data_IF_156875504052
#
_entry.id   IF_156875504052
#
_cell.length_a   1.000
_cell.length_b   1.000
_cell.length_c   1.000
_cell.angle_alpha   90.00
_cell.angle_beta   90.00
_cell.angle_gamma   90.00
#
_symmetry.space_group_name_H-M   'P 1'
#
loop_
_entity.id
_entity.type
_entity.pdbx_description
1 polymer ?
#
# COMPACT_ATOMS: atom_id res chain seq x y z
N UNK A 1 -10.47 16.82 -30.30
CA UNK A 1 -10.74 16.05 -29.20
C UNK A 1 -10.59 16.66 -27.82
N UNK A 2 -11.65 17.04 -27.30
CA UNK A 2 -11.27 17.11 -25.68
C UNK A 2 -10.55 15.72 -25.18
N UNK A 3 -9.35 16.56 -24.44
CA UNK A 3 -8.84 15.74 -23.54
C UNK A 3 -9.42 15.96 -22.86
N UNK A 4 -9.14 14.87 -21.59
CA UNK A 4 -9.46 14.97 -20.30
C UNK A 4 -8.87 16.03 -19.42
N UNK A 5 -9.59 17.07 -18.88
CA UNK A 5 -8.94 17.93 -18.00
C UNK A 5 -8.45 17.02 -16.84
N UNK A 6 -7.09 16.37 -17.07
CA UNK A 6 -6.27 16.17 -15.80
C UNK A 6 -6.07 17.38 -14.47
N UNK A 7 -7.08 16.77 -13.33
CA UNK A 7 -6.54 17.96 -12.78
C UNK A 7 -5.24 18.17 -12.47
N UNK A 8 -5.08 19.43 -13.02
CA UNK A 8 -3.69 19.42 -13.02
C UNK A 8 -3.06 20.09 -11.78
N UNK A 9 -2.60 19.02 -11.20
CA UNK A 9 -2.05 19.07 -9.54
C UNK A 9 -1.54 20.90 -9.54
N UNK A 10 -2.29 21.98 -8.73
CA UNK A 10 -1.66 22.94 -8.98
C UNK A 10 0.07 23.03 -8.15
N UNK A 11 0.82 23.81 -9.11
CA UNK A 11 2.14 23.61 -8.57
C UNK A 11 2.49 23.83 -7.20
N UNK A 12 1.55 24.14 -6.19
CA UNK A 12 1.40 23.88 -4.60
C UNK A 12 2.11 21.96 -4.09
N UNK A 13 1.63 21.30 -5.23
CA UNK A 13 1.99 19.97 -4.90
C UNK A 13 3.41 19.70 -5.48
N UNK A 14 4.42 20.26 -5.16
CA UNK A 14 6.08 19.70 -5.58
C UNK A 14 6.22 18.15 -5.13
N UNK A 15 7.27 18.43 -6.60
CA UNK A 15 7.81 16.72 -6.30
C UNK A 15 7.04 15.68 -5.97
N UNK A 16 6.10 15.23 -5.61
CA UNK A 16 5.11 14.18 -5.43
C UNK A 16 5.05 13.10 -6.50
N UNK A 17 6.15 12.40 -7.49
CA UNK A 17 5.61 11.78 -7.86
C UNK A 17 4.83 10.38 -7.48
N UNK A 18 3.58 10.50 -7.95
CA UNK A 18 2.68 9.32 -7.21
C UNK A 18 2.57 7.77 -8.31
N UNK A 19 3.47 6.99 -8.09
CA UNK A 19 3.57 5.77 -8.58
C UNK A 19 3.09 4.79 -8.10
N UNK A 20 2.67 3.70 -9.24
CA UNK A 20 1.82 2.44 -8.97
C UNK A 20 2.90 1.65 -7.25
N UNK A 21 2.18 1.28 -6.83
CA UNK A 21 2.57 0.40 -5.65
C UNK A 21 3.33 -0.57 -6.29
N UNK A 22 4.35 -1.05 -5.89
CA UNK A 22 5.02 -2.09 -6.58
C UNK A 22 4.53 -3.44 -5.58
N UNK A 23 3.50 -3.95 -5.55
CA UNK A 23 2.43 -5.01 -4.51
C UNK A 23 2.28 -5.84 -5.08
N UNK A 24 2.06 -7.30 -4.41
CA UNK A 24 1.40 -8.28 -5.11
C UNK A 24 -0.26 -7.94 -5.43
N UNK A 25 -0.85 -6.85 -4.29
CA UNK A 25 -2.70 -6.45 -5.07
C UNK A 25 -2.43 -5.28 -5.67
N UNK A 26 -1.50 -4.57 -5.98
CA UNK A 26 -1.38 -3.14 -7.14
C UNK A 26 -1.21 -4.26 -8.48
N UNK A 27 -0.27 -5.46 -8.71
CA UNK A 27 -0.36 -6.14 -9.73
C UNK A 27 -2.10 -6.91 -10.01
N UNK A 28 -2.19 -7.55 -9.17
CA UNK A 28 -3.77 -7.67 -9.50
C UNK A 28 -4.80 -7.33 -9.62
N UNK A 29 -4.98 -5.69 -8.77
CA UNK A 29 -5.43 -5.08 -9.41
C UNK A 29 -5.65 -4.26 -10.80
N UNK A 30 -4.25 -4.03 -11.14
CA UNK A 30 -3.88 -2.97 -12.29
C UNK A 30 -3.45 -3.80 -13.81
N UNK A 31 -2.57 -4.71 -13.38
CA UNK A 31 -1.99 -5.46 -14.52
C UNK A 31 -3.59 -6.10 -15.48
N UNK A 32 -4.28 -6.70 -15.04
CA UNK A 32 -5.36 -7.45 -15.51
C UNK A 32 -6.49 -6.26 -16.36
N UNK A 33 -6.49 -5.01 -16.11
CA UNK A 33 -7.41 -3.98 -15.58
C UNK A 33 -6.65 -2.74 -16.70
N UNK A 34 -5.00 -2.31 -16.45
CA UNK A 34 -4.79 -1.42 -16.87
C UNK A 34 -3.32 -1.67 -18.20
N UNK A 35 -2.72 -3.06 -18.36
CA UNK A 35 -1.99 -3.65 -19.00
C UNK A 35 -2.80 -4.29 -20.62
N UNK A 36 -3.89 -4.53 -20.41
CA UNK A 36 -4.72 -5.08 -21.39
C UNK A 36 -5.87 -3.84 -22.40
N UNK A 37 -5.53 -4.48 -23.75
CA UNK A 37 -6.53 -3.57 -24.51
C UNK A 37 -7.67 -3.93 -24.37
N UNK A 38 -8.86 -3.12 -24.56
CA UNK A 38 -10.34 -3.42 -24.53
C UNK A 38 -10.96 -4.56 -25.07
N UNK A 39 -10.57 -4.66 -26.27
CA UNK A 39 -10.68 -5.39 -26.96
C UNK A 39 -10.25 -7.16 -26.62
N UNK A 40 -9.03 -7.21 -25.76
CA UNK A 40 -8.62 -8.44 -25.09
C UNK A 40 -8.92 -8.77 -24.18
N UNK A 41 -9.92 -7.67 -23.68
CA UNK A 41 -10.88 -8.24 -21.81
C UNK A 41 -11.78 -9.51 -22.47
N UNK A 42 -11.82 -10.11 -22.97
CA UNK A 42 -12.72 -11.64 -22.82
C UNK A 42 -12.48 -12.19 -21.76
N UNK A 43 -13.13 -12.06 -20.47
CA UNK A 43 -13.42 -12.62 -19.53
C UNK A 43 -12.75 -13.67 -18.95
N UNK A 44 -12.89 -14.92 -19.95
CA UNK A 44 -12.57 -16.38 -19.88
C UNK A 44 -10.87 -16.55 -20.05
N UNK A 45 -10.48 -15.63 -20.91
CA UNK A 45 -8.88 -15.53 -21.87
C UNK A 45 -8.07 -14.76 -20.34
N UNK A 46 -8.99 -13.51 -19.85
CA UNK A 46 -8.42 -13.08 -18.57
C UNK A 46 -8.05 -13.73 -17.61
N UNK A 47 -9.03 -14.59 -17.25
CA UNK A 47 -9.11 -15.24 -16.07
C UNK A 47 -7.92 -16.34 -16.38
N UNK A 48 -7.67 -17.14 -17.25
CA UNK A 48 -6.76 -18.13 -17.75
C UNK A 48 -5.37 -17.99 -17.49
N UNK A 49 -5.30 -16.38 -18.32
CA UNK A 49 -3.92 -15.73 -18.57
C UNK A 49 -3.38 -15.07 -17.04
N UNK A 50 -4.52 -14.78 -16.45
CA UNK A 50 -3.94 -13.77 -14.72
C UNK A 50 -4.56 -15.24 -13.65
N UNK A 51 -4.65 -16.11 -14.13
CA UNK A 51 -4.98 -17.34 -12.80
C UNK A 51 -3.91 -17.88 -11.78
N UNK A 52 -2.73 -17.40 -12.33
CA UNK A 52 -1.73 -17.24 -11.62
C UNK A 52 -1.42 -16.57 -10.73
N UNK A 53 -1.43 -15.24 -11.13
CA UNK A 53 -1.37 -13.82 -10.14
C UNK A 53 -2.61 -14.05 -9.32
N UNK A 54 -4.30 -14.21 -9.57
CA UNK A 54 -4.73 -14.40 -9.00
C UNK A 54 -5.23 -15.50 -8.02
N UNK A 55 -4.95 -16.23 -8.08
CA UNK A 55 -4.64 -17.65 -7.09
C UNK A 55 -3.26 -17.39 -5.74
N UNK A 56 -2.12 -16.63 -5.95
CA UNK A 56 -1.65 -15.76 -5.57
C UNK A 56 -1.75 -15.11 -4.44
N UNK A 57 -2.62 -14.35 -4.39
CA UNK A 57 -3.47 -13.27 -4.09
C UNK A 57 -4.26 -14.20 -3.32
N UNK A 58 -5.05 -14.64 -3.89
CA UNK A 58 -5.93 -15.45 -2.97
C UNK A 58 -5.04 -16.47 -1.53
N UNK A 59 -3.97 -16.80 -2.19
CA UNK A 59 -3.72 -17.53 -0.97
C UNK A 59 -2.91 -16.85 -0.20
N UNK A 60 -2.46 -15.76 -0.69
CA UNK A 60 -1.15 -14.11 0.35
C UNK A 60 -2.50 -14.10 1.46
N UNK A 61 -3.39 -13.48 0.89
CA UNK A 61 -4.80 -13.19 2.06
C UNK A 61 -5.55 -14.41 2.90
N UNK A 62 -5.43 -15.31 2.33
CA UNK A 62 -6.05 -16.42 3.00
C UNK A 62 -4.83 -17.03 4.21
N UNK A 63 -3.52 -17.15 3.59
CA UNK A 63 -2.58 -17.19 4.72
C UNK A 63 -2.26 -16.50 5.95
N UNK A 64 -2.35 -14.96 5.23
CA UNK A 64 -2.14 -13.87 6.41
C UNK A 64 -2.92 -13.89 7.28
N UNK A 65 -4.94 -14.15 6.71
CA UNK A 65 -5.61 -14.29 7.84
C UNK A 65 -5.49 -15.22 8.68
N UNK A 66 -5.02 -16.17 8.55
CA UNK A 66 -4.74 -17.91 8.63
C UNK A 66 -3.73 -17.48 9.84
N UNK A 67 -2.57 -17.37 9.64
CA UNK A 67 -1.75 -16.83 10.31
C UNK A 67 -2.21 -15.88 11.21
N UNK A 68 -2.55 -14.79 11.24
CA UNK A 68 -3.20 -13.94 12.06
C UNK A 68 -3.85 -14.60 13.13
N UNK A 69 -5.13 -15.20 12.54
CA UNK A 69 -5.96 -16.10 13.71
C UNK A 69 -5.69 -16.99 14.63
N UNK A 70 -4.02 -17.75 13.58
CA UNK A 70 -3.62 -18.41 14.76
C UNK A 70 -2.37 -17.37 15.76
N UNK A 71 -2.10 -16.33 15.87
CA UNK A 71 -1.67 -15.59 16.50
C UNK A 71 -2.49 -14.89 17.63
N UNK A 72 -4.07 -15.00 17.40
CA UNK A 72 -4.69 -14.42 17.74
C UNK A 72 -5.02 -15.33 19.05
N UNK A 73 -5.15 -16.71 18.35
CA UNK A 73 -5.96 -17.57 19.20
C UNK A 73 -4.40 -18.17 20.51
N UNK A 74 -3.30 -17.65 19.80
CA UNK A 74 -1.98 -18.18 20.87
C UNK A 74 -2.13 -17.23 22.23
N UNK A 75 -2.22 -16.11 21.40
CA UNK A 75 -2.66 -14.48 22.41
C UNK A 75 -3.88 -14.42 23.56
N UNK A 76 -4.90 -15.66 23.17
CA UNK A 76 -5.98 -15.90 24.16
C UNK A 76 -5.74 -16.73 25.02
N UNK A 77 -5.27 -17.72 24.63
CA UNK A 77 -4.46 -18.80 25.09
C UNK A 77 -3.60 -18.26 26.46
N UNK A 78 -2.35 -17.89 25.90
CA UNK A 78 -1.29 -17.10 27.02
C UNK A 78 -2.06 -16.42 27.85
N UNK A 79 -3.23 -15.09 27.61
CA UNK A 79 -3.97 -14.46 28.33
C UNK A 79 -4.97 -15.06 29.41
N UNK A 80 -5.42 -16.23 29.13
CA UNK A 80 -6.23 -17.62 29.98
C UNK A 80 -4.93 -18.22 30.83
N UNK A 81 -4.06 -18.94 30.25
CA UNK A 81 -2.78 -19.07 31.29
C UNK A 81 -2.34 -18.22 32.38
N UNK A 82 -2.26 -17.11 31.84
CA UNK A 82 -1.71 -16.05 32.95
C UNK A 82 -2.98 -15.31 33.83
N UNK A 83 -4.03 -15.77 33.71
CA UNK A 83 -4.85 -14.77 34.29
C UNK A 83 -4.94 -16.06 35.27
N UNK A 84 -4.97 -17.28 35.04
CA UNK A 84 -5.33 -18.54 35.89
C UNK A 84 -4.20 -19.04 36.85
N UNK A 85 -2.80 -18.32 36.48
CA UNK A 85 -1.71 -18.77 37.44
C UNK A 85 -1.78 -17.13 38.29
N UNK A 86 -2.32 -16.11 37.79
CA UNK A 86 -1.73 -15.18 38.57
C UNK A 86 -3.12 -13.86 38.47
N UNK A 87 -4.17 -14.32 39.21
CA UNK A 87 -5.72 -13.73 38.81
C UNK A 87 -5.61 -12.11 39.82
N UNK A 88 -4.63 -11.91 40.04
CA UNK A 88 -4.40 -10.26 41.01
C UNK A 88 -3.44 -9.68 40.66
N UNK A 89 -2.43 -9.75 39.37
CA UNK A 89 -1.38 -9.11 38.71
C UNK A 89 -1.84 -8.97 37.40
N UNK A 90 -1.20 -7.80 36.40
CA UNK A 90 -1.69 -7.26 35.28
C UNK A 90 -0.68 -8.57 34.15
N UNK A 91 -1.17 -8.25 33.61
CA UNK A 91 -0.09 -9.51 32.35
C UNK A 91 0.82 -8.59 32.03
N UNK A 92 0.54 -6.96 32.05
CA UNK A 92 2.34 -6.24 31.01
C UNK A 92 3.09 -5.96 32.65
N UNK A 93 2.58 -5.87 33.70
CA UNK A 93 3.51 -6.09 34.71
C UNK A 93 4.77 -7.07 35.31
N UNK A 94 4.93 -8.04 34.46
CA UNK A 94 5.17 -8.76 35.03
C UNK A 94 6.82 -8.84 35.52
N UNK A 95 7.27 -8.81 36.48
CA UNK A 95 8.71 -8.75 37.33
C UNK A 95 9.77 -9.36 36.26
N UNK A 96 9.82 -10.22 35.54
CA UNK A 96 10.61 -11.20 34.48
C UNK A 96 10.90 -10.57 33.06
N UNK A 97 9.92 -9.70 32.99
CA UNK A 97 9.67 -9.01 31.60
C UNK A 97 9.82 -7.58 31.68
N UNK A 98 11.31 -7.16 31.03
CA UNK A 98 11.57 -5.51 31.10
C UNK A 98 10.37 -5.02 30.39
N UNK A 99 9.30 -4.15 30.82
CA UNK A 99 8.56 -3.36 30.20
C UNK A 99 8.55 -2.05 28.97
N UNK A 100 10.11 -1.74 29.11
CA UNK A 100 10.79 -1.13 28.48
C UNK A 100 10.94 -1.95 26.99
N UNK A 101 11.61 -3.15 27.49
CA UNK A 101 11.79 -4.29 26.30
C UNK A 101 10.43 -4.19 25.30
N UNK A 102 9.38 -4.92 26.09
CA UNK A 102 8.00 -4.95 25.05
C UNK A 102 7.67 -3.64 24.68
N UNK A 103 7.54 -2.42 25.01
CA UNK A 103 7.64 -1.04 24.65
C UNK A 103 8.36 -1.06 23.63
N UNK A 104 9.48 -1.40 23.41
CA UNK A 104 10.78 -1.33 21.91
C UNK A 104 10.07 -2.58 21.11
N UNK A 105 9.88 -3.50 21.76
CA UNK A 105 9.19 -4.56 20.61
C UNK A 105 7.80 -4.47 19.92
N UNK A 106 7.13 -4.08 20.83
CA UNK A 106 5.93 -2.99 20.17
C UNK A 106 6.11 -1.96 19.42
N UNK A 107 6.66 -1.09 19.39
CA UNK A 107 6.88 -0.16 18.59
C UNK A 107 7.90 -0.60 17.14
N UNK A 108 8.80 -1.14 17.19
CA UNK A 108 9.37 -1.77 16.36
C UNK A 108 8.20 -2.79 15.47
N UNK A 109 7.80 -3.34 15.85
CA UNK A 109 6.18 -4.27 15.30
C UNK A 109 5.44 -3.20 14.39
N UNK A 110 4.90 -2.19 15.44
CA UNK A 110 4.11 -1.24 15.01
C UNK A 110 4.28 -0.32 13.78
N UNK A 111 5.83 0.05 13.62
CA UNK A 111 6.04 0.91 13.13
C UNK A 111 6.59 -0.30 11.55
N UNK A 112 6.59 -1.10 11.42
CA UNK A 112 6.95 -2.32 10.24
C UNK A 112 5.58 -2.60 9.90
N UNK A 113 4.51 -2.37 10.93
CA UNK A 113 2.50 -2.09 10.09
C UNK A 113 2.43 -1.03 9.60
N UNK A 114 3.04 0.01 9.82
CA UNK A 114 2.77 1.52 9.42
C UNK A 114 3.34 1.19 8.61
N UNK A 115 4.83 0.97 7.63
CA UNK A 115 5.03 0.89 6.56
C UNK A 115 4.26 0.33 5.65
N UNK A 116 3.64 -0.80 5.70
CA UNK A 116 3.05 -1.67 4.75
C UNK A 116 1.46 -0.93 4.80
N UNK A 117 0.99 -0.10 5.81
CA UNK A 117 -0.54 1.06 5.49
C UNK A 117 -0.02 1.89 4.92
N UNK A 118 0.74 2.46 4.71
CA UNK A 118 1.81 3.39 4.36
C UNK A 118 1.51 2.84 2.47
N UNK A 119 1.89 1.84 2.24
CA UNK A 119 2.07 1.09 0.74
C UNK A 119 0.54 1.27 0.34
N UNK A 120 -0.27 0.39 0.85
CA UNK A 120 -1.69 0.83 0.87
C UNK A 120 -2.54 2.03 1.09
N UNK A 121 -2.52 2.78 1.50
CA UNK A 121 -2.79 4.26 1.06
C UNK A 121 -2.10 4.71 0.19
N UNK A 122 -0.67 4.39 -0.45
CA UNK A 122 -0.05 4.76 -2.19
C UNK A 122 -0.84 4.10 -3.07
N UNK A 123 -1.75 3.08 -2.79
CA UNK A 123 -2.49 1.85 -3.80
C UNK A 123 -3.29 3.01 -3.87
N UNK A 124 -4.34 2.74 -2.93
CA UNK A 124 -5.52 3.85 -2.53
C UNK A 124 -5.31 5.28 -3.29
N UNK A 125 -4.58 5.93 -2.79
CA UNK A 125 -3.99 7.31 -3.91
C UNK A 125 -4.30 7.08 -5.15
N UNK A 126 -2.73 6.06 -5.92
CA UNK A 126 -2.97 6.02 -7.24
C UNK A 126 -4.61 5.51 -8.26
N UNK A 127 -5.16 4.90 -7.35
CA UNK A 127 -6.91 4.09 -7.80
C UNK A 127 -7.51 5.45 -8.00
N UNK A 128 -7.22 6.43 -6.75
CA UNK A 128 -7.82 7.94 -7.43
C UNK A 128 -7.98 8.69 -8.34
N UNK A 129 -6.40 8.51 -8.91
CA UNK A 129 -5.93 9.78 -9.72
C UNK A 129 -5.98 8.96 -10.65
N UNK A 130 -6.16 7.78 -11.28
CA UNK A 130 -6.57 7.33 -12.41
C UNK A 130 -7.63 7.78 -13.23
N UNK A 131 -8.12 7.75 -14.78
CA UNK A 131 -9.35 8.61 -15.11
C UNK A 131 -10.44 7.22 -15.04
N UNK A 132 -11.46 7.70 -15.24
CA UNK A 132 -12.40 6.84 -15.54
C UNK A 132 -12.23 7.04 -17.15
N UNK A 133 -12.80 5.67 -17.77
CA UNK A 133 -12.87 5.48 -19.23
C UNK A 133 -14.53 5.79 -19.60
N UNK A 134 -14.10 7.28 -20.37
CA UNK A 134 -15.17 7.52 -21.31
C UNK A 134 -16.32 6.30 -21.79
N UNK A 135 -15.31 5.51 -22.67
CA UNK A 135 -15.84 4.55 -23.32
C UNK A 135 -16.51 4.62 -25.40
N UNK A 136 -15.93 5.66 -25.26
CA UNK A 136 -16.01 6.39 -26.93
C UNK A 136 -15.37 5.21 -28.11
N UNK A 137 -15.79 5.18 -29.15
CA UNK A 137 -15.12 4.45 -29.97
C UNK A 137 -14.22 4.93 -30.40
N UNK A 138 -13.97 5.58 -30.54
CA UNK A 138 -12.52 6.44 -31.42
C UNK A 138 -11.54 6.16 -30.14
N UNK A 139 -11.84 6.36 -28.82
CA UNK A 139 -10.87 5.90 -27.60
C UNK A 139 -10.72 4.60 -27.90
N UNK A 140 -11.80 4.20 -28.33
CA UNK A 140 -11.34 2.64 -27.90
C UNK A 140 -11.08 1.88 -29.22
N UNK A 141 -11.06 2.29 -30.36
CA UNK A 141 -9.91 2.14 -31.39
C UNK A 141 -8.39 2.49 -30.86
N UNK A 142 -7.95 3.57 -30.17
CA UNK A 142 -6.82 4.26 -30.26
C UNK A 142 -6.15 3.37 -29.32
N UNK A 143 -7.41 2.71 -28.26
CA UNK A 143 -6.81 1.89 -27.11
C UNK A 143 -6.03 0.97 -27.91
N UNK A 144 -7.06 0.14 -28.38
CA UNK A 144 -6.45 -1.15 -29.38
C UNK A 144 -5.63 -1.45 -30.29
N UNK A 145 -5.72 -0.03 -31.10
CA UNK A 145 -4.34 -0.02 -32.22
C UNK A 145 -2.73 0.29 -31.26
N UNK A 146 -3.30 0.77 -29.87
CA UNK A 146 -1.60 1.01 -29.18
C UNK A 146 -1.77 -0.65 -28.41
N UNK A 147 -2.52 -1.36 -28.81
CA UNK A 147 -2.81 -2.78 -27.33
C UNK A 147 -2.23 -2.41 -26.17
N UNK A 148 -2.87 -1.19 -25.77
CA UNK A 148 -2.94 -0.84 -24.37
C UNK A 148 -4.73 -0.31 -23.93
N UNK A 149 -4.73 -0.54 -22.45
CA UNK A 149 -5.63 0.46 -22.00
C UNK A 149 -5.65 1.38 -21.44
N UNK A 150 -4.20 2.37 -21.13
CA UNK A 150 -4.36 3.37 -20.77
C UNK A 150 -3.01 3.80 -21.09
N UNK A 151 -2.82 5.48 -22.04
CA UNK A 151 -1.70 5.36 -22.94
C UNK A 151 -1.83 6.87 -22.32
N UNK A 152 0.01 7.45 -21.95
CA UNK A 152 0.43 8.64 -20.95
C UNK A 152 1.12 9.30 -22.38
N UNK A 153 0.57 10.75 -21.52
CA UNK A 153 0.78 11.86 -22.94
C UNK A 153 1.73 12.73 -21.76
N UNK A 154 2.96 12.83 -21.94
CA UNK A 154 3.65 13.83 -21.71
C UNK A 154 3.26 15.38 -22.43
N UNK A 155 2.73 16.50 -21.33
CA UNK A 155 2.38 17.80 -21.38
C UNK A 155 3.56 18.89 -21.00
N UNK A 156 3.73 19.35 -21.79
CA UNK A 156 4.71 20.25 -21.13
C UNK A 156 4.19 21.70 -20.95
N UNK A 157 3.81 22.27 -19.49
CA UNK A 157 3.16 23.03 -18.96
C UNK A 157 3.88 24.13 -18.76
N UNK A 158 3.88 25.21 -19.46
CA UNK A 158 4.51 26.64 -19.12
C UNK A 158 3.86 27.19 -17.71
N UNK A 159 5.17 27.38 -16.46
CA UNK A 159 4.11 28.10 -15.36
C UNK A 159 4.02 29.68 -15.63
N UNK A 160 3.47 30.26 -14.41
CA UNK A 160 3.83 31.96 -14.68
C UNK A 160 5.05 32.33 -14.47
N UNK A 161 5.93 32.08 -14.35
CA UNK A 161 7.99 32.29 -14.34
C UNK A 161 8.26 31.79 -15.85
N UNK A 162 7.38 31.59 -16.62
CA UNK A 162 7.91 30.67 -18.19
C UNK A 162 8.92 29.77 -18.14
N UNK A 163 8.69 28.82 -16.80
CA UNK A 163 9.86 27.80 -16.69
C UNK A 163 8.53 26.66 -17.35
N UNK A 164 9.00 26.37 -18.51
CA UNK A 164 8.44 25.08 -18.84
C UNK A 164 8.99 23.21 -17.93
N UNK A 165 7.77 22.30 -17.57
CA UNK A 165 7.85 21.58 -17.00
C UNK A 165 7.28 20.65 -17.76
N UNK A 166 7.76 19.27 -17.57
CA UNK A 166 7.05 17.77 -18.60
C UNK A 166 6.16 16.62 -17.49
N UNK A 167 4.71 17.40 -17.44
CA UNK A 167 4.13 16.46 -16.43
C UNK A 167 3.58 15.25 -17.74
N UNK A 168 3.61 14.12 -16.81
CA UNK A 168 2.62 12.59 -17.62
C UNK A 168 1.54 12.28 -17.19
N UNK A 169 0.32 12.51 -18.15
CA UNK A 169 -1.11 12.50 -17.42
C UNK A 169 -1.44 11.65 -18.95
N UNK A 170 -2.42 10.99 -17.90
CA UNK A 170 -3.49 9.79 -19.24
C UNK A 170 -3.76 10.39 -20.35
N UNK A 171 -3.51 10.37 -21.50
CA UNK A 171 -3.73 11.07 -23.11
C UNK A 171 -5.58 9.74 -23.44
N UNK A 172 -5.68 9.36 -22.95
CA UNK A 172 -6.87 7.87 -23.14
C UNK A 172 -6.97 7.20 -22.48
N UNK A 173 -7.62 6.60 -21.88
CA UNK A 173 -8.48 5.28 -21.00
C UNK A 173 -8.42 5.97 -19.54
N UNK A 174 -8.11 4.97 -19.11
CA UNK A 174 -7.96 4.17 -17.24
C UNK A 174 -9.31 3.15 -17.21
N UNK A 175 -9.57 3.26 -16.08
CA UNK A 175 -10.93 2.23 -15.31
C UNK A 175 -11.72 2.66 -15.61
N UNK A 176 -13.07 1.35 -16.41
CA UNK A 176 -13.94 1.57 -16.36
C UNK A 176 -14.51 1.39 -14.83
N UNK A 177 -16.03 1.74 -14.46
CA UNK A 177 -16.66 1.56 -13.12
C UNK A 177 -16.31 0.30 -12.50
N UNK A 178 -16.65 -1.09 -12.81
CA UNK A 178 -16.00 -2.32 -12.23
C UNK A 178 -14.61 -2.38 -12.43
N UNK A 179 -13.71 -1.92 -13.25
CA UNK A 179 -12.45 -1.92 -13.11
C UNK A 179 -11.98 -1.46 -11.71
N UNK A 180 -12.24 -0.42 -11.26
CA UNK A 180 -12.28 0.56 -10.32
C UNK A 180 -12.88 0.33 -8.86
N UNK A 181 -13.71 -0.57 -9.15
CA UNK A 181 -14.14 -1.05 -8.27
C UNK A 181 -13.58 -2.48 -7.59
N UNK A 182 -12.95 -3.45 -8.88
CA UNK A 182 -12.04 -4.21 -8.37
C UNK A 182 -10.64 -4.08 -8.06
N UNK A 183 -10.31 -3.16 -8.41
CA UNK A 183 -9.33 -2.75 -7.88
C UNK A 183 -9.23 -1.88 -6.42
N UNK A 184 -10.54 -1.24 -6.08
CA UNK A 184 -10.73 -1.20 -4.12
C UNK A 184 -10.80 -2.02 -3.32
N UNK A 185 -12.26 -3.10 -4.33
CA UNK A 185 -11.71 -4.14 -3.28
C UNK A 185 -10.68 -5.17 -2.98
N UNK A 186 -9.71 -5.30 -3.69
CA UNK A 186 -8.16 -5.76 -3.48
C UNK A 186 -7.44 -4.78 -2.22
N UNK A 187 -7.66 -3.28 -2.43
CA UNK A 187 -6.97 -2.46 -1.86
C UNK A 187 -8.13 -2.72 -0.50
N UNK A 188 -9.69 -3.15 0.03
CA UNK A 188 -9.55 -3.31 1.53
C UNK A 188 -9.63 -4.75 1.59
N UNK A 189 -9.11 -5.63 0.93
CA UNK A 189 -8.44 -6.76 1.30
C UNK A 189 -7.07 -6.37 1.82
N UNK A 190 -6.38 -6.13 0.86
CA UNK A 190 -5.03 -5.58 1.89
C UNK A 190 -4.80 -4.71 2.97
N UNK A 191 -5.68 -3.57 2.94
CA UNK A 191 -5.86 -2.54 4.24
C UNK A 191 -6.35 -3.68 5.35
N UNK A 192 -7.46 -4.41 5.14
CA UNK A 192 -8.14 -5.35 6.09
C UNK A 192 -7.29 -6.03 6.77
N UNK A 193 -6.25 -6.98 6.14
CA UNK A 193 -5.49 -8.19 6.54
C UNK A 193 -4.21 -7.31 7.82
N UNK A 194 -3.47 -5.68 6.80
CA UNK A 194 -2.94 -4.92 7.54
C UNK A 194 -3.32 -4.71 9.08
N UNK A 195 -4.69 -4.23 9.32
CA UNK A 195 -5.11 -3.76 10.80
C UNK A 195 -5.11 -4.73 11.32
N UNK A 196 -6.12 -5.86 10.42
CA UNK A 196 -6.27 -7.41 12.00
C UNK A 196 -4.86 -8.04 12.33
N UNK A 197 -3.82 -8.15 11.43
CA UNK A 197 -2.35 -8.28 12.27
C UNK A 197 -1.93 -7.10 13.46
N UNK A 198 -2.33 -5.71 13.18
CA UNK A 198 -1.80 -4.97 14.25
C UNK A 198 -2.73 -5.13 15.48
N UNK A 199 -4.11 -5.24 15.70
CA UNK A 199 -5.05 -5.65 16.48
C UNK A 199 -4.35 -7.19 16.84
N UNK A 200 -4.43 -8.17 15.90
CA UNK A 200 -3.91 -9.45 16.91
C UNK A 200 -2.83 -9.57 17.49
N UNK A 201 -1.67 -8.40 16.88
CA UNK A 201 -0.35 -8.88 17.03
C UNK A 201 0.45 -7.67 18.53
N UNK A 202 -0.42 -6.93 18.50
CA UNK A 202 -0.26 -5.97 19.75
C UNK A 202 -0.32 -7.16 21.19
N UNK A 203 -1.16 -7.77 21.18
CA UNK A 203 -1.28 -8.17 22.29
C UNK A 203 -0.78 -9.54 22.44
N UNK A 204 -0.32 -9.75 21.28
CA UNK A 204 0.15 -10.90 21.59
C UNK A 204 2.13 -10.91 21.70
N UNK A 205 2.22 -9.73 21.23
CA UNK A 205 3.58 -9.43 21.88
C UNK A 205 3.74 -8.78 23.27
N UNK A 206 2.29 -8.15 24.02
CA UNK A 206 2.49 -7.44 24.94
C UNK A 206 2.33 -9.14 26.61
N UNK A 207 1.72 -9.80 25.53
CA UNK A 207 1.40 -11.46 26.68
C UNK A 207 2.32 -11.97 26.55
N UNK A 208 3.90 -11.52 25.76
CA UNK A 208 4.90 -12.92 26.01
C UNK A 208 5.10 -12.96 27.30
N UNK A 209 5.40 -14.89 27.60
CA UNK A 209 5.79 -15.00 29.05
C UNK A 209 7.28 -14.68 28.87
N UNK A 210 8.44 -14.64 28.50
CA UNK A 210 9.50 -14.57 28.74
C UNK A 210 10.23 -12.88 27.47
N UNK A 211 11.63 -12.96 27.96
CA UNK A 211 12.11 -11.76 27.08
C UNK A 211 12.90 -12.33 25.80
N UNK A 212 12.81 -13.83 25.75
CA UNK A 212 13.20 -14.73 23.86
C UNK A 212 11.41 -14.93 23.23
N UNK A 213 10.97 -15.63 24.05
CA UNK A 213 9.25 -15.30 23.55
C UNK A 213 8.65 -14.20 22.81
N UNK A 214 8.99 -12.99 23.44
CA UNK A 214 8.50 -11.05 23.31
C UNK A 214 9.58 -11.14 22.09
N UNK A 215 10.82 -11.28 21.84
CA UNK A 215 11.05 -10.68 20.48
C UNK A 215 11.08 -11.90 19.42
N UNK A 216 10.49 -13.21 19.44
CA UNK A 216 10.28 -13.95 18.71
C UNK A 216 8.99 -13.52 18.07
N UNK A 217 8.18 -13.07 19.11
CA UNK A 217 6.76 -12.83 18.25
C UNK A 217 6.66 -11.76 17.70
N UNK A 218 7.79 -10.68 18.21
CA UNK A 218 8.18 -9.57 17.42
C UNK A 218 8.08 -9.43 15.65
N UNK A 219 9.07 -11.10 15.42
CA UNK A 219 10.13 -11.33 14.72
C UNK A 219 8.53 -12.40 13.49
N UNK A 220 8.31 -12.51 14.28
CA UNK A 220 7.29 -13.52 14.09
C UNK A 220 5.62 -12.65 13.12
N UNK A 221 5.62 -11.99 13.53
CA UNK A 221 4.37 -11.06 12.77
C UNK A 221 4.96 -9.94 12.06
N UNK A 222 6.26 -9.98 11.88
CA UNK A 222 7.54 -9.01 10.77
C UNK A 222 7.13 -10.30 9.70
N UNK A 223 7.32 -11.20 10.04
CA UNK A 223 7.30 -12.61 8.82
C UNK A 223 5.83 -12.83 8.34
N UNK A 224 4.78 -12.29 8.90
CA UNK A 224 3.31 -12.50 8.81
C UNK A 224 2.88 -11.32 7.68
N UNK A 225 3.57 -10.12 8.43
CA UNK A 225 3.39 -9.13 7.16
C UNK A 225 4.41 -9.34 5.95
N UNK A 226 5.18 -9.97 5.78
CA UNK A 226 5.81 -10.28 4.71
C UNK A 226 5.44 -11.62 3.66
N UNK A 227 4.48 -11.98 4.27
CA UNK A 227 3.87 -12.44 3.43
C UNK A 227 3.47 -13.22 1.84
N UNK A 228 2.88 -11.12 1.92
CA UNK A 228 2.30 -10.71 0.27
C UNK A 228 3.60 -10.92 -0.65
N UNK A 229 4.66 -9.45 0.39
CA UNK A 229 5.66 -9.20 -0.88
C UNK A 229 6.75 -10.33 -0.90
N UNK A 230 6.40 -11.60 -0.54
CA UNK A 230 7.35 -12.87 -0.84
C UNK A 230 6.49 -13.17 -1.69
N UNK A 231 5.31 -13.58 -1.84
CA UNK A 231 3.87 -14.04 -2.86
C UNK A 231 4.39 -12.75 -4.05
N UNK A 232 4.52 -11.53 -4.06
CA UNK A 232 5.06 -10.61 -5.36
C UNK A 232 6.34 -10.80 -5.89
N UNK A 233 7.02 -11.29 -5.00
CA UNK A 233 8.68 -11.89 -5.42
C UNK A 233 8.56 -12.82 -6.38
N UNK A 234 7.73 -13.62 -5.98
CA UNK A 234 7.87 -15.24 -6.72
C UNK A 234 6.89 -15.29 -7.62
N UNK A 235 5.58 -14.94 -7.52
CA UNK A 235 4.59 -15.28 -8.37
C UNK A 235 4.23 -14.53 -9.25
N UNK A 236 5.10 -13.52 -9.07
CA UNK A 236 4.60 -12.13 -10.49
C UNK A 236 6.08 -12.24 -11.62
N UNK A 237 5.25 -12.36 -12.67
CA UNK A 237 6.38 -12.42 -14.06
C UNK A 237 6.85 -11.11 -13.99
N UNK A 238 8.22 -11.34 -14.83
CA UNK A 238 8.91 -9.68 -14.99
C UNK A 238 8.52 -9.36 -16.00
N UNK A 239 7.41 -9.93 -16.79
CA UNK A 239 6.57 -9.62 -17.76
C UNK A 239 5.65 -8.39 -16.86
N UNK A 240 4.88 -8.80 -15.90
CA UNK A 240 4.09 -8.36 -15.65
C UNK A 240 4.32 -7.40 -14.39
N UNK A 241 5.81 -7.55 -13.76
CA UNK A 241 6.38 -6.61 -13.21
C UNK A 241 6.93 -5.51 -14.03
N UNK A 242 7.41 -5.40 -14.98
CA UNK A 242 7.58 -4.21 -16.16
C UNK A 242 6.15 -4.06 -16.41
N UNK A 243 4.83 -4.84 -16.63
CA UNK A 243 3.87 -3.72 -16.76
C UNK A 243 3.38 -3.20 -16.24
N UNK A 244 3.43 -3.32 -14.49
CA UNK A 244 3.40 -2.46 -13.36
C UNK A 244 3.86 -1.09 -13.10
N UNK A 245 5.85 -1.12 -13.74
CA UNK A 245 6.03 -0.38 -13.83
C UNK A 245 5.99 0.58 -14.80
N UNK A 246 5.58 0.27 -15.96
CA UNK A 246 4.87 1.23 -17.39
C UNK A 246 3.76 2.10 -17.01
N UNK A 247 3.46 1.50 -15.73
CA UNK A 247 2.26 2.50 -15.50
C UNK A 247 2.52 4.31 -15.49
N UNK A 248 2.08 4.99 -15.82
CA UNK A 248 1.92 6.47 -16.04
C UNK A 248 2.48 7.12 -14.34
N UNK A 249 3.35 7.52 -13.88
CA UNK A 249 3.93 8.45 -12.74
C UNK A 249 2.73 9.76 -12.74
N UNK A 250 1.86 9.88 -12.03
CA UNK A 250 1.42 11.21 -11.69
C UNK A 250 2.53 12.23 -11.12
N UNK A 251 2.47 13.38 -11.52
CA UNK A 251 3.25 14.49 -10.53
C UNK A 251 4.30 15.05 -11.60
N UNK A 252 5.00 15.62 -11.32
CA UNK A 252 6.67 16.29 -11.98
C UNK A 252 7.35 15.40 -11.92
N UNK A 253 7.71 15.27 -13.59
CA UNK A 253 8.76 14.54 -14.02
C UNK A 253 10.10 15.67 -13.84
N UNK A 254 11.03 15.05 -12.98
CA UNK A 254 12.15 15.27 -13.19
C UNK A 254 12.63 15.15 -14.74
N UNK A 255 13.00 16.14 -15.56
CA UNK A 255 13.61 16.02 -16.75
C UNK A 255 15.35 16.36 -16.24
N UNK A 256 16.18 15.82 -16.77
CA UNK A 256 17.63 15.58 -16.78
C UNK A 256 18.74 17.02 -16.77
N UNK A 257 17.51 18.06 -17.12
CA UNK A 257 18.35 19.16 -17.45
C UNK A 257 17.49 20.16 -16.46
N UNK A 258 16.85 19.98 -15.77
CA UNK A 258 16.11 20.89 -14.58
C UNK A 258 17.46 21.02 -13.31
N UNK A 259 18.44 22.39 -13.49
CA UNK A 259 18.84 22.32 -12.43
C UNK A 259 18.63 22.49 -10.95
N UNK A 260 18.72 21.24 -10.26
CA UNK A 260 18.10 21.08 -9.00
C UNK A 260 18.85 22.69 -7.46
N UNK A 261 19.33 23.63 -8.39
CA UNK A 261 19.38 25.32 -7.82
C UNK A 261 18.35 25.63 -7.28
N UNK A 262 17.23 25.52 -8.03
CA UNK A 262 15.47 26.84 -8.12
C UNK A 262 14.54 25.55 -7.78
N UNK A 263 14.83 24.78 -7.36
CA UNK A 263 13.73 24.00 -6.24
C UNK A 263 13.39 24.47 -4.63
N UNK A 264 12.61 25.66 -4.92
CA UNK A 264 11.57 26.43 -3.76
C UNK A 264 10.94 25.31 -3.17
N UNK A 265 11.49 25.20 -2.47
CA UNK A 265 10.69 24.29 -1.35
C UNK A 265 9.48 25.36 -0.74
N UNK A 266 8.54 24.95 -1.03
CA UNK A 266 7.21 25.93 -0.88
C UNK A 266 7.04 25.76 1.07
N UNK A 267 6.67 26.95 1.90
CA UNK A 267 6.80 26.33 3.14
C UNK A 267 5.76 25.48 3.46
N UNK A 268 4.36 25.33 3.09
CA UNK A 268 3.59 24.18 3.16
C UNK A 268 4.20 23.12 2.53
N UNK A 269 4.83 22.63 1.38
CA UNK A 269 5.53 21.62 1.36
C UNK A 269 6.47 21.11 2.64
N UNK A 270 7.35 21.84 3.13
CA UNK A 270 8.51 21.85 3.69
C UNK A 270 7.42 21.53 5.00
N UNK A 271 6.49 22.34 5.69
CA UNK A 271 5.71 21.61 6.78
C UNK A 271 5.19 20.61 6.52
N UNK A 272 4.51 19.76 5.38
CA UNK A 272 3.86 18.88 5.01
C UNK A 272 4.78 17.51 5.24
N UNK A 273 6.21 17.49 5.06
CA UNK A 273 7.21 16.54 4.66
C UNK A 273 7.68 16.66 6.35
N UNK A 274 7.72 17.69 7.22
CA UNK A 274 8.47 17.67 8.28
C UNK A 274 7.58 17.45 9.32
N UNK A 275 6.51 17.85 9.43
CA UNK A 275 4.88 17.60 10.24
C UNK A 275 4.39 16.11 9.83
N UNK A 276 5.12 15.89 8.57
CA UNK A 276 4.41 14.42 8.32
C UNK A 276 4.90 13.16 8.84
N UNK A 277 6.60 13.45 9.14
CA UNK A 277 7.50 12.69 9.66
C UNK A 277 6.89 12.51 12.02
N UNK A 278 6.58 14.15 12.08
CA UNK A 278 6.80 13.91 13.00
C UNK A 278 5.08 13.49 13.56
N UNK A 279 3.68 13.53 12.45
CA UNK A 279 3.05 13.10 12.49
C UNK A 279 2.71 11.10 12.39
N UNK A 280 3.57 10.98 11.49
CA UNK A 280 3.87 9.53 11.84
C UNK A 280 4.38 8.82 13.07
N UNK A 281 5.36 9.74 14.16
CA UNK A 281 6.27 9.46 15.09
C UNK A 281 5.39 9.75 16.42
N UNK A 282 4.14 10.39 15.99
CA UNK A 282 2.69 10.56 17.17
C UNK A 282 1.56 9.51 16.82
N UNK A 283 1.74 9.04 15.34
CA UNK A 283 0.46 7.87 15.44
C UNK A 283 1.28 6.66 15.70
N UNK A 284 2.63 6.48 15.69
CA UNK A 284 3.25 5.24 16.17
C UNK A 284 3.01 5.08 17.84
N UNK A 285 3.35 6.36 18.41
CA UNK A 285 3.11 6.66 20.06
C UNK A 285 1.72 6.35 20.08
N UNK A 286 0.70 6.74 19.32
CA UNK A 286 -0.71 6.47 19.73
C UNK A 286 -0.91 5.38 19.86
N UNK A 287 -0.86 4.63 18.26
CA UNK A 287 -1.07 3.45 18.58
C UNK A 287 -0.53 2.24 19.48
N UNK A 288 0.93 2.34 19.83
CA UNK A 288 1.30 1.59 20.68
C UNK A 288 0.92 1.93 21.94
N UNK A 289 0.58 3.06 22.28
CA UNK A 289 -0.23 3.23 23.45
C UNK A 289 -1.85 2.90 23.96
N UNK A 290 -2.54 3.12 22.66
CA UNK A 290 -3.77 2.29 22.63
C UNK A 290 -3.72 1.10 22.58
N UNK A 291 -2.65 0.27 21.90
CA UNK A 291 -2.35 -1.25 22.45
C UNK A 291 -2.21 -1.58 23.95
N UNK A 292 -1.21 -0.88 24.35
CA UNK A 292 -0.67 -1.40 25.59
C UNK A 292 -2.15 -1.03 26.44
N UNK A 293 -2.53 0.17 26.51
CA UNK A 293 -3.90 -0.10 27.39
C UNK A 293 -5.04 -0.81 26.96
N UNK A 294 -4.73 -1.25 25.63
CA UNK A 294 -6.11 -2.33 25.47
C UNK A 294 -5.85 -3.60 25.59
N UNK A 295 -4.39 -3.71 26.18
CA UNK A 295 -4.20 -5.30 26.64
C UNK A 295 -3.79 -5.83 27.98
N UNK A 296 -3.50 -4.45 28.80
CA UNK A 296 -2.67 -4.62 29.88
C UNK A 296 -3.24 -4.68 31.20
#
# INVERSE_FOLDING_TARGET
MGYYKADVGSRSEGHFVIRAPESLYSAIAFVPTLAVAPKGKRLGLLICIFLPLFSSGVMSAIAQIAATYYVMLMNIDNKDAFNKSNPNESICERDDVSSLLSLICLCVFTMTCLADVQVSFDFLNYINRVPNRIGDEEETELLNQNNASAISVKKSHTNQRNEEFMVETFGAGGFTKMERLWAYFWFLIKIGSELFVILAGGGFVLHSPDHETLILNAVALAFILDIDDAAYKYSITDMQKTALKSFPNFGLIMTENVVPAQMKFTTYQGCKQFLGSYFQILALFGICTVSWYANC
#
